data_IF_815561089289
#
_entry.id   IF_815561089289
#
_cell.length_a   1.000
_cell.length_b   1.000
_cell.length_c   1.000
_cell.angle_alpha   90.00
_cell.angle_beta   90.00
_cell.angle_gamma   90.00
#
_symmetry.space_group_name_H-M   'P 1'
#
loop_
_entity.id
_entity.type
_entity.pdbx_description
1 polymer ?
#
# COMPACT_ATOMS: atom_id res chain seq x y z
N UNK A 1 10.74 0.59 -13.31
CA UNK A 1 9.05 0.01 -13.69
C UNK A 1 8.32 -0.76 -13.01
N UNK A 2 6.86 -0.62 -12.88
CA UNK A 2 6.98 -0.99 -11.14
C UNK A 2 6.87 -3.24 -11.81
N UNK A 3 6.93 -3.86 -10.83
CA UNK A 3 6.83 -5.06 -11.00
C UNK A 3 5.37 -5.46 -10.71
N UNK A 4 4.72 -6.65 -10.81
CA UNK A 4 3.80 -7.40 -10.61
C UNK A 4 3.29 -6.96 -9.27
N UNK A 5 3.48 -7.49 -8.38
CA UNK A 5 3.16 -7.29 -6.81
C UNK A 5 2.98 -5.55 -6.53
N UNK A 6 4.42 -4.73 -6.88
CA UNK A 6 4.14 -3.67 -6.88
C UNK A 6 2.73 -3.09 -7.48
N UNK A 7 2.46 -3.36 -9.13
CA UNK A 7 1.38 -2.43 -9.25
C UNK A 7 -0.27 -3.15 -8.67
N UNK A 8 -0.13 -4.54 -8.20
CA UNK A 8 -1.27 -5.37 -6.97
C UNK A 8 -1.53 -4.25 -6.21
N UNK A 9 -0.29 -4.33 -5.42
CA UNK A 9 -0.23 -3.10 -3.86
C UNK A 9 -1.33 -1.27 -4.49
N UNK A 10 -0.73 -1.10 -5.77
CA UNK A 10 -0.64 0.10 -6.10
C UNK A 10 -2.09 0.51 -6.64
N UNK A 11 -2.76 -1.01 -7.52
CA UNK A 11 -3.80 -0.46 -7.47
C UNK A 11 -4.79 -1.03 -6.50
N UNK A 12 -4.90 -1.93 -5.34
CA UNK A 12 -5.58 -1.32 -4.18
C UNK A 12 -5.67 -0.38 -3.53
N UNK A 13 -4.45 0.37 -3.28
CA UNK A 13 -4.24 2.14 -3.36
C UNK A 13 -5.20 2.76 -3.86
N UNK A 14 -5.02 2.83 -5.40
CA UNK A 14 -5.82 3.32 -6.20
C UNK A 14 -7.76 3.20 -5.93
N UNK A 15 -7.48 2.10 -5.80
CA UNK A 15 -9.25 1.62 -6.01
C UNK A 15 -9.76 2.10 -4.71
N UNK A 16 -9.46 2.34 -3.30
CA UNK A 16 -9.92 3.01 -1.94
C UNK A 16 -9.99 4.19 -1.98
N UNK A 17 -9.35 5.16 -2.98
CA UNK A 17 -10.23 6.45 -3.20
C UNK A 17 -9.77 6.96 -1.97
N UNK A 18 -10.01 8.29 -1.72
CA UNK A 18 -9.55 9.07 -0.69
C UNK A 18 -9.88 8.36 1.11
N UNK A 19 -10.52 7.26 0.95
CA UNK A 19 -10.97 6.47 2.47
C UNK A 19 -9.53 5.47 2.91
N UNK A 20 -8.22 6.00 1.99
CA UNK A 20 -7.62 4.85 1.99
C UNK A 20 -7.07 3.72 2.46
N UNK A 21 -6.25 2.95 3.00
CA UNK A 21 -6.38 1.27 2.44
C UNK A 21 -5.11 1.55 3.49
N UNK A 22 -5.50 0.24 4.83
CA UNK A 22 -4.12 -0.48 5.94
C UNK A 22 -3.02 -1.37 5.03
N UNK A 23 -2.36 -1.66 5.50
CA UNK A 23 -1.35 -2.58 4.93
C UNK A 23 -1.81 -3.95 4.97
N UNK A 24 -2.41 -4.16 6.43
CA UNK A 24 -3.41 -5.55 6.68
C UNK A 24 -4.47 -5.78 5.68
N UNK A 25 -5.10 -4.81 5.27
CA UNK A 25 -6.22 -5.03 4.36
C UNK A 25 -5.56 -5.64 2.89
N UNK A 26 -4.38 -4.77 2.46
CA UNK A 26 -3.71 -5.36 1.02
C UNK A 26 -3.31 -6.51 1.56
N UNK A 27 -2.14 -6.26 2.53
CA UNK A 27 -2.00 -7.98 2.68
C UNK A 27 -2.59 -9.38 2.83
N UNK A 28 -3.71 -9.39 3.33
CA UNK A 28 -5.25 -10.48 3.60
C UNK A 28 -5.50 -10.11 1.83
N UNK A 29 -6.08 -9.42 0.78
CA UNK A 29 -6.63 -9.53 -0.49
C UNK A 29 -5.53 -10.27 -1.20
N UNK A 30 -4.27 -10.21 -0.81
CA UNK A 30 -3.15 -10.50 -1.92
C UNK A 30 -2.52 -11.55 -1.37
N UNK A 31 -2.93 -12.31 -0.06
CA UNK A 31 -2.06 -13.57 0.47
C UNK A 31 -0.49 -13.53 0.53
N UNK A 32 -0.30 -12.29 1.26
CA UNK A 32 1.19 -12.03 1.63
C UNK A 32 1.56 -11.15 2.63
N UNK A 33 2.59 -11.39 3.17
CA UNK A 33 3.06 -11.43 4.21
C UNK A 33 2.86 -9.38 4.43
N UNK A 34 2.58 -9.13 5.72
CA UNK A 34 2.01 -7.47 5.88
C UNK A 34 3.73 -6.67 5.60
N UNK A 35 4.53 -7.32 5.85
CA UNK A 35 5.71 -6.56 6.10
C UNK A 35 6.31 -6.39 4.68
N UNK A 36 5.83 -7.46 3.93
CA UNK A 36 5.94 -7.73 2.48
C UNK A 36 5.43 -6.35 1.55
N UNK A 37 3.74 -6.12 2.30
CA UNK A 37 3.21 -5.00 1.61
C UNK A 37 3.74 -3.44 2.40
N UNK A 38 4.08 -3.52 3.39
CA UNK A 38 4.92 -2.05 3.89
C UNK A 38 6.09 -1.74 2.97
N UNK A 39 6.93 -2.62 2.87
CA UNK A 39 8.20 -2.75 2.01
C UNK A 39 7.66 -2.16 0.36
N UNK A 40 7.05 -3.00 0.09
CA UNK A 40 6.46 -2.18 -1.21
C UNK A 40 5.94 -0.39 -1.52
N UNK A 41 4.61 -0.62 -0.04
CA UNK A 41 4.52 0.88 -0.30
C UNK A 41 5.25 1.58 0.26
N UNK A 42 6.38 1.74 1.05
CA UNK A 42 7.66 2.52 1.53
C UNK A 42 8.15 2.83 -0.24
N UNK A 43 8.30 2.21 -0.87
CA UNK A 43 8.95 2.03 -1.76
C UNK A 43 8.37 3.18 -3.24
N UNK A 44 6.96 2.78 -3.39
CA UNK A 44 5.60 3.51 -4.05
C UNK A 44 5.56 4.86 -3.30
N UNK A 45 6.09 5.07 -2.23
CA UNK A 45 5.96 6.71 -1.60
C UNK A 45 7.44 7.28 -2.07
N UNK A 46 8.53 6.28 -2.33
CA UNK A 46 9.51 7.21 -2.30
C UNK A 46 9.81 7.61 -3.86
N UNK A 47 9.19 6.69 -4.95
CA UNK A 47 8.79 6.90 -6.24
C UNK A 47 7.60 8.25 -6.44
N UNK A 48 6.88 8.73 -5.37
CA UNK A 48 6.20 9.81 -5.74
C UNK A 48 4.71 8.96 -6.35
N UNK A 49 4.67 7.88 -5.75
CA UNK A 49 3.27 7.30 -6.65
C UNK A 49 1.92 7.11 -5.75
N UNK A 50 2.23 7.55 -4.03
CA UNK A 50 0.98 7.50 -3.32
C UNK A 50 1.77 7.99 -2.05
N UNK A 51 1.42 8.46 -1.04
CA UNK A 51 1.33 9.10 0.35
C UNK A 51 1.01 8.37 1.59
N UNK A 52 1.70 8.21 2.56
CA UNK A 52 1.43 7.50 3.74
C UNK A 52 0.84 8.30 4.96
N UNK A 53 -0.34 8.74 5.71
CA UNK A 53 -1.08 9.18 6.37
C UNK A 53 -0.80 8.43 8.19
N UNK A 54 0.20 8.86 8.77
CA UNK A 54 -0.30 8.46 10.26
C UNK A 54 -1.60 8.60 10.90
N UNK A 55 -2.69 8.14 10.95
CA UNK A 55 -3.70 8.59 12.22
C UNK A 55 -2.82 8.61 13.61
N UNK A 56 -2.49 9.91 14.50
CA UNK A 56 -2.08 10.37 16.20
C UNK A 56 -3.13 9.36 16.42
N UNK A 57 -3.39 8.51 17.51
CA UNK A 57 -4.56 8.14 18.28
C UNK A 57 -4.54 9.59 19.40
N UNK A 58 -5.33 10.37 19.42
CA UNK A 58 -5.65 10.94 20.60
C UNK A 58 -6.04 10.59 21.93
#
# INVERSE_FOLDING_TARGET
MLNKKEKDVLYLVIKSDDEGVLPESIAKELGIPKEEVIEILDSLEEKGLLYTEIEEED
#
